data_IF_033756969652
#
_entry.id   IF_033756969652
#
_cell.length_a   1.000
_cell.length_b   1.000
_cell.length_c   1.000
_cell.angle_alpha   90.00
_cell.angle_beta   90.00
_cell.angle_gamma   90.00
#
_symmetry.space_group_name_H-M   'P 1'
#
loop_
_entity.id
_entity.type
_entity.pdbx_description
1 polymer ?
#
# COMPACT_ATOMS: atom_id res chain seq x y z
N UNK A 1 -19.78 -1.53 -27.56
CA UNK A 1 -18.82 -1.32 -26.31
C UNK A 1 -18.92 0.71 -25.73
N UNK A 2 -19.77 0.41 -24.52
CA UNK A 2 -19.82 2.04 -24.35
C UNK A 2 -18.79 2.16 -23.71
N UNK A 3 -17.91 2.96 -24.11
CA UNK A 3 -16.97 3.91 -22.92
C UNK A 3 -18.20 4.19 -21.53
N UNK A 4 -17.59 3.73 -21.05
CA UNK A 4 -18.04 4.84 -19.33
C UNK A 4 -17.20 5.49 -19.46
N UNK A 5 -18.28 6.54 -19.55
CA UNK A 5 -17.07 8.03 -18.93
C UNK A 5 -17.48 7.90 -17.41
N UNK A 6 -15.82 7.85 -16.86
CA UNK A 6 -15.29 7.62 -15.66
C UNK A 6 -15.71 8.96 -15.01
N UNK A 7 -17.09 9.05 -14.32
CA UNK A 7 -17.52 9.97 -13.86
C UNK A 7 -16.89 10.06 -12.50
N UNK A 8 -15.45 10.34 -12.43
CA UNK A 8 -14.57 10.59 -11.42
C UNK A 8 -15.24 11.40 -10.59
N UNK A 9 -15.35 11.80 -9.19
CA UNK A 9 -15.76 12.54 -8.38
C UNK A 9 -14.47 13.34 -7.85
N UNK A 10 -14.36 14.84 -9.08
CA UNK A 10 -13.17 15.99 -8.32
C UNK A 10 -13.51 16.33 -6.99
N UNK A 11 -12.54 16.36 -5.97
CA UNK A 11 -12.80 16.26 -4.84
C UNK A 11 -11.59 17.34 -4.60
N UNK A 12 -10.99 18.02 -5.28
CA UNK A 12 -9.40 18.94 -5.19
C UNK A 12 -8.18 18.84 -4.52
N UNK A 13 -7.92 19.87 -3.80
CA UNK A 13 -6.56 18.87 -2.80
C UNK A 13 -7.49 19.34 -1.59
N UNK A 14 -6.81 17.62 -1.38
CA UNK A 14 -7.11 17.07 0.41
C UNK A 14 -6.17 16.80 1.35
N UNK A 15 -5.94 17.61 2.15
CA UNK A 15 -5.15 17.22 3.58
C UNK A 15 -5.11 15.79 4.11
N UNK A 16 -6.17 15.12 3.71
CA UNK A 16 -6.42 13.58 4.75
C UNK A 16 -7.56 13.20 4.14
N UNK A 17 -7.28 11.73 3.88
CA UNK A 17 -8.20 11.33 3.54
C UNK A 17 -8.34 10.16 4.32
N UNK A 18 -9.54 9.26 5.06
CA UNK A 18 -10.37 8.17 5.55
C UNK A 18 -11.14 7.36 5.37
N UNK A 19 -11.16 6.45 4.24
CA UNK A 19 -11.95 5.86 3.96
C UNK A 19 -12.29 4.41 4.50
N UNK A 20 -13.45 3.75 5.30
CA UNK A 20 -13.84 2.60 5.71
C UNK A 20 -14.63 1.64 5.36
N UNK A 21 -14.46 0.61 5.92
CA UNK A 21 -15.52 -0.46 4.87
C UNK A 21 -15.99 0.01 3.50
N UNK A 22 -17.11 -0.18 3.15
CA UNK A 22 -17.19 -0.35 1.85
C UNK A 22 -16.88 1.42 1.06
N UNK A 23 -16.90 2.15 1.72
CA UNK A 23 -16.43 3.87 1.67
C UNK A 23 -15.00 3.26 0.67
N UNK A 24 -14.33 2.59 0.93
CA UNK A 24 -12.88 1.96 0.48
C UNK A 24 -12.86 1.75 -1.57
N UNK A 25 -14.32 1.31 -1.60
CA UNK A 25 -14.75 1.01 -3.00
C UNK A 25 -14.94 1.97 -3.88
N UNK A 26 -14.54 3.44 -3.03
CA UNK A 26 -15.17 4.52 -3.89
C UNK A 26 -13.82 5.28 -3.83
N UNK A 27 -12.67 4.46 -3.50
CA UNK A 27 -11.73 5.43 -3.33
C UNK A 27 -11.26 5.68 -4.88
N UNK A 28 -10.88 4.45 -6.11
CA UNK A 28 -10.58 5.25 -7.30
C UNK A 28 -11.62 5.84 -8.43
N UNK A 29 -12.62 6.58 -7.43
CA UNK A 29 -13.38 7.57 -8.07
C UNK A 29 -13.69 9.23 -8.00
N UNK A 30 -12.31 8.84 -6.65
CA UNK A 30 -11.98 10.06 -5.73
C UNK A 30 -10.48 10.49 -7.09
N UNK A 31 -10.63 12.09 -7.42
CA UNK A 31 -9.87 12.75 -7.93
C UNK A 31 -9.35 13.61 -7.47
N UNK A 32 -8.14 13.60 -7.10
CA UNK A 32 -6.95 14.91 -6.45
C UNK A 32 -6.97 15.42 -7.55
N UNK A 33 -6.45 17.20 -6.71
CA UNK A 33 -5.24 18.06 -7.93
C UNK A 33 -4.21 16.92 -8.02
N UNK A 34 -3.39 17.60 -9.24
CA UNK A 34 -2.42 16.96 -9.52
C UNK A 34 -1.05 17.25 -9.06
N UNK A 35 -1.44 18.50 -7.91
CA UNK A 35 -0.02 18.73 -7.24
C UNK A 35 -0.70 18.44 -5.44
N UNK A 36 -1.74 17.27 -5.72
CA UNK A 36 -1.77 17.34 -4.03
C UNK A 36 -1.29 16.75 -2.97
N UNK A 37 -1.29 17.09 -1.84
CA UNK A 37 0.31 16.51 -1.11
C UNK A 37 -0.83 16.57 0.31
N UNK A 38 -0.93 15.16 -0.20
CA UNK A 38 -1.83 14.80 1.67
C UNK A 38 -1.00 14.18 2.78
N UNK A 39 -1.29 14.75 4.06
CA UNK A 39 -0.94 14.06 4.96
C UNK A 39 -1.53 13.17 5.40
N UNK A 40 -2.34 12.09 5.35
CA UNK A 40 -2.24 11.14 5.78
C UNK A 40 -3.55 10.64 4.89
N UNK A 41 -3.15 9.21 4.39
CA UNK A 41 -3.94 8.32 3.66
C UNK A 41 -4.45 7.14 4.06
N UNK A 42 -5.55 7.17 4.68
CA UNK A 42 -6.20 5.81 5.87
C UNK A 42 -7.41 5.24 4.70
N UNK A 43 -7.22 3.77 4.17
CA UNK A 43 -7.81 2.71 3.82
C UNK A 43 -7.73 1.63 4.72
N UNK A 44 -9.53 0.75 5.53
CA UNK A 44 -9.35 -0.06 6.19
C UNK A 44 -10.80 -0.41 5.76
N UNK A 45 -10.44 -1.70 5.66
CA UNK A 45 -11.54 -2.67 5.64
C UNK A 45 -11.50 -4.22 6.08
N UNK A 46 -12.45 -4.96 6.88
CA UNK A 46 -12.21 -5.75 7.35
C UNK A 46 -12.50 -6.98 6.03
N UNK A 47 -13.31 -6.43 4.77
CA UNK A 47 -13.45 -7.49 4.26
C UNK A 47 -13.11 -7.25 2.71
N UNK A 48 -12.79 -8.37 2.00
CA UNK A 48 -12.95 -8.78 0.41
C UNK A 48 -13.75 -7.62 -0.37
N UNK A 49 -15.00 -8.08 -0.24
CA UNK A 49 -16.14 -7.50 -0.75
C UNK A 49 -15.90 -5.93 -0.80
N UNK A 50 -15.38 -5.11 0.24
CA UNK A 50 -15.24 -3.56 0.14
C UNK A 50 -14.70 -3.19 -0.72
N UNK A 51 -13.62 -4.10 -1.47
CA UNK A 51 -12.48 -3.80 -2.63
C UNK A 51 -12.46 -4.15 -3.75
N UNK A 52 -13.38 -5.12 -4.04
CA UNK A 52 -13.39 -6.16 -5.14
C UNK A 52 -13.07 -5.62 -6.28
N UNK A 53 -13.96 -4.71 -6.78
CA UNK A 53 -13.46 -4.04 -8.01
C UNK A 53 -12.19 -2.87 -7.70
N UNK A 54 -11.40 -2.86 -6.83
CA UNK A 54 -10.03 -2.33 -6.63
C UNK A 54 -9.19 -3.54 -7.13
N UNK A 55 -8.97 -5.03 -6.62
CA UNK A 55 -8.42 -6.01 -6.55
C UNK A 55 -8.24 -6.29 -8.18
N UNK A 56 -9.70 -6.28 -9.32
CA UNK A 56 -9.53 -6.12 -10.50
C UNK A 56 -8.44 -4.65 -11.46
N UNK A 57 -8.57 -3.67 -10.69
CA UNK A 57 -7.55 -2.85 -11.63
C UNK A 57 -6.15 -3.16 -11.61
N UNK A 58 -5.81 -2.76 -12.79
CA UNK A 58 -4.27 -3.02 -13.13
C UNK A 58 -3.23 -2.59 -12.11
N UNK A 59 -2.57 -2.50 -11.62
CA UNK A 59 -1.19 -2.34 -11.10
C UNK A 59 -0.66 -1.11 -11.33
N UNK A 60 -0.44 -0.31 -10.16
CA UNK A 60 0.07 1.33 -10.23
C UNK A 60 -1.23 2.29 -11.41
N UNK A 61 -2.59 1.81 -11.46
CA UNK A 61 -3.45 2.04 -12.15
C UNK A 61 -4.29 3.77 -11.28
N UNK A 62 -4.35 4.01 -10.10
CA UNK A 62 -4.77 4.74 -9.25
C UNK A 62 -3.55 5.66 -8.71
N UNK A 63 -3.86 6.98 -9.28
CA UNK A 63 -2.92 7.78 -8.61
C UNK A 63 -3.24 8.72 -7.36
N UNK A 64 -2.72 8.82 -6.99
CA UNK A 64 -2.57 9.30 -5.02
C UNK A 64 -1.78 10.28 -4.99
N UNK A 65 -1.14 11.42 -5.64
CA UNK A 65 -0.52 12.10 -5.84
C UNK A 65 0.92 12.27 -4.63
N UNK A 66 1.36 12.90 -4.03
CA UNK A 66 2.45 13.24 -3.15
C UNK A 66 1.23 12.65 -1.96
N UNK A 67 2.17 11.92 -0.87
CA UNK A 67 1.61 11.04 0.42
C UNK A 67 2.28 11.29 1.66
N UNK A 68 2.60 12.18 2.38
CA UNK A 68 3.27 11.74 3.76
C UNK A 68 3.43 10.55 4.50
N UNK A 69 1.97 9.84 4.76
CA UNK A 69 1.66 8.87 5.69
C UNK A 69 0.75 8.02 4.64
N UNK A 70 1.04 6.65 4.69
CA UNK A 70 -0.30 5.98 4.04
C UNK A 70 -0.30 4.76 5.14
N UNK A 71 -1.55 4.32 5.55
CA UNK A 71 -1.76 3.35 6.32
C UNK A 71 -3.12 2.31 5.71
N UNK A 72 -2.51 1.29 5.54
CA UNK A 72 -3.71 0.38 5.08
C UNK A 72 -3.63 -0.44 6.08
N UNK A 73 -5.08 -1.24 6.39
CA UNK A 73 -5.59 -1.75 7.24
C UNK A 73 -6.36 -2.91 6.94
N UNK A 74 -6.12 -4.09 7.20
CA UNK A 74 -7.02 -5.38 6.82
C UNK A 74 -6.79 -5.65 5.37
N UNK A 75 -7.93 -6.36 4.84
CA UNK A 75 -8.25 -6.44 3.55
C UNK A 75 -7.01 -5.19 2.50
N UNK A 76 -7.18 -3.99 3.15
CA UNK A 76 -6.68 -2.85 2.27
C UNK A 76 -5.62 -3.03 1.66
N UNK A 77 -4.50 -4.05 2.26
CA UNK A 77 -3.32 -3.87 2.30
C UNK A 77 -3.10 -4.73 0.99
N UNK A 78 -4.33 -5.60 0.39
CA UNK A 78 -4.05 -6.01 -0.87
C UNK A 78 -4.64 -4.62 -2.37
N UNK A 79 -4.62 -3.41 -1.80
CA UNK A 79 -4.85 -2.15 -2.43
C UNK A 79 -3.62 -1.85 -2.61
N UNK A 80 -2.63 -2.12 -2.17
CA UNK A 80 -0.92 -1.38 -2.53
C UNK A 80 -0.30 -1.68 -3.92
N UNK A 81 -0.33 -2.80 -4.73
CA UNK A 81 0.23 -2.58 -5.71
C UNK A 81 -0.91 -1.88 -6.86
N UNK A 82 -1.98 -1.32 -6.37
CA UNK A 82 -2.67 -0.74 -7.17
C UNK A 82 -2.48 0.97 -7.05
N UNK A 83 -2.22 1.38 -6.16
CA UNK A 83 -1.69 2.80 -5.50
C UNK A 83 -0.30 3.19 -6.76
N UNK A 84 -0.31 4.26 -6.83
CA UNK A 84 0.82 5.32 -7.65
C UNK A 84 0.74 6.18 -7.10
N UNK A 85 1.90 6.71 -6.49
CA UNK A 85 2.30 7.75 -5.59
C UNK A 85 3.89 8.60 -6.81
N UNK A 86 3.91 9.95 -6.72
CA UNK A 86 4.50 10.83 -7.40
C UNK A 86 5.78 10.61 -7.28
N UNK A 87 6.63 10.20 -8.10
CA UNK A 87 8.47 9.88 -7.74
C UNK A 87 8.70 10.54 -7.32
N UNK A 88 8.64 11.66 -7.09
CA UNK A 88 9.19 13.11 -6.21
C UNK A 88 9.02 12.14 -4.26
N UNK A 89 7.82 11.41 -4.21
CA UNK A 89 7.17 11.57 -3.03
C UNK A 89 7.84 10.84 -1.71
N UNK A 90 8.89 11.42 -0.96
CA UNK A 90 9.59 11.26 0.16
C UNK A 90 8.19 11.14 1.41
N UNK A 91 7.76 9.53 1.71
CA UNK A 91 7.17 9.27 2.33
C UNK A 91 7.21 8.92 3.84
N UNK A 92 6.94 10.44 4.80
CA UNK A 92 7.27 9.79 6.43
C UNK A 92 6.90 8.46 6.57
N UNK A 93 6.02 8.16 6.47
CA UNK A 93 5.48 6.67 7.08
C UNK A 93 4.46 5.60 6.53
N UNK A 94 4.99 4.44 6.18
CA UNK A 94 4.16 3.47 5.26
C UNK A 94 4.10 2.59 6.51
N UNK A 95 2.39 2.52 6.65
CA UNK A 95 1.95 1.63 7.47
C UNK A 95 0.87 0.48 7.22
N UNK A 96 1.41 -0.61 7.58
CA UNK A 96 0.80 -2.01 6.75
C UNK A 96 0.30 -3.21 7.88
N UNK A 97 -1.08 -3.22 8.04
CA UNK A 97 -1.77 -3.92 9.18
C UNK A 97 -2.61 -4.90 8.34
N UNK A 98 -2.46 -6.47 8.75
CA UNK A 98 -2.87 -7.73 8.47
C UNK A 98 -2.96 -8.65 9.28
N UNK A 99 -4.45 -8.40 10.30
CA UNK A 99 -5.07 -8.95 10.82
C UNK A 99 -4.59 -11.16 10.84
N UNK A 100 -5.31 -11.22 11.60
CA UNK A 100 -5.34 -13.17 11.28
C UNK A 100 -6.18 -13.63 10.11
N UNK A 101 -6.32 -14.59 8.93
CA UNK A 101 -7.24 -15.22 7.77
C UNK A 101 -6.35 -14.95 6.66
N UNK A 102 -6.95 -15.10 5.62
CA UNK A 102 -7.00 -15.17 3.89
C UNK A 102 -7.00 -13.68 3.82
N UNK A 103 -5.74 -12.75 3.36
CA UNK A 103 -6.39 -11.31 2.92
C UNK A 103 -5.79 -11.79 1.41
N UNK A 104 -5.70 -10.74 1.17
CA UNK A 104 -5.54 -10.47 -0.46
C UNK A 104 -3.88 -10.03 -0.76
N UNK A 105 -3.06 -10.26 0.79
CA UNK A 105 -1.44 -10.45 0.46
C UNK A 105 -1.30 -11.93 -0.40
N UNK A 106 -2.79 -12.78 -0.14
CA UNK A 106 -1.77 -14.11 -1.65
C UNK A 106 -1.78 -13.87 -2.66
N UNK A 107 -2.52 -13.01 -3.49
CA UNK A 107 -2.24 -12.09 -4.95
C UNK A 107 -0.74 -11.59 -4.52
N UNK A 108 -0.43 -10.52 -3.50
CA UNK A 108 0.80 -10.08 -3.79
C UNK A 108 1.69 -10.65 -2.83
N UNK A 109 1.92 -12.18 -2.66
CA UNK A 109 2.21 -13.09 -2.67
C UNK A 109 3.31 -13.83 -3.66
N UNK A 110 2.17 -14.30 -4.44
CA UNK A 110 2.39 -14.32 -5.73
C UNK A 110 3.30 -13.47 -6.75
N UNK A 111 3.55 -12.24 -6.48
CA UNK A 111 4.11 -11.23 -7.46
C UNK A 111 5.57 -11.52 -6.90
N UNK A 112 6.61 -10.66 -7.85
CA UNK A 112 7.54 -10.99 -8.06
C UNK A 112 8.21 -10.22 -6.68
N UNK A 113 9.54 -10.41 -6.25
CA UNK A 113 10.20 -9.87 -5.23
C UNK A 113 10.71 -8.18 -5.78
N UNK A 114 10.59 -7.42 -5.27
CA UNK A 114 10.80 -6.14 -5.01
C UNK A 114 9.80 -5.74 -6.88
N UNK A 115 8.82 -5.83 -6.69
CA UNK A 115 7.71 -5.73 -8.01
C UNK A 115 6.83 -4.66 -7.49
N UNK A 116 6.71 -4.65 -5.76
CA UNK A 116 5.55 -3.28 -5.80
C UNK A 116 6.72 -1.73 -5.33
N UNK A 117 6.02 -0.74 -5.87
CA UNK A 117 6.79 -0.04 -6.29
C UNK A 117 6.24 1.03 -4.70
N UNK A 118 7.55 1.48 -3.48
CA UNK A 118 6.64 2.36 -2.83
C UNK A 118 7.60 3.74 -2.63
N UNK A 119 8.45 4.21 -3.41
CA UNK A 119 9.18 4.97 -3.75
C UNK A 119 10.21 5.23 -2.35
N UNK A 120 11.05 6.38 -1.77
CA UNK A 120 11.20 6.80 -0.99
C UNK A 120 10.58 6.83 0.49
N UNK A 121 11.14 5.99 1.13
CA UNK A 121 9.90 5.65 2.90
C UNK A 121 11.12 5.60 3.97
N UNK A 122 10.98 6.68 5.26
CA UNK A 122 11.60 7.20 6.14
C UNK A 122 11.27 6.14 7.36
N UNK A 123 10.15 5.74 7.67
CA UNK A 123 9.27 5.01 8.60
C UNK A 123 8.42 3.77 7.84
N UNK A 124 8.82 2.55 7.96
CA UNK A 124 8.03 1.08 7.37
C UNK A 124 7.62 0.21 8.64
N UNK A 125 6.23 -0.07 8.59
CA UNK A 125 5.80 -0.50 9.84
C UNK A 125 5.26 -1.75 9.66
N UNK A 126 5.13 -2.94 9.54
CA UNK A 126 4.54 -4.16 8.74
C UNK A 126 3.90 -4.49 10.08
N UNK A 127 2.99 -4.60 10.18
CA UNK A 127 2.16 -5.65 11.98
C UNK A 127 1.31 -7.24 11.08
N UNK A 128 1.69 -7.76 11.90
CA UNK A 128 1.23 -9.67 11.51
C UNK A 128 1.27 -9.64 10.11
N UNK A 129 0.35 -10.57 9.70
CA UNK A 129 -0.02 -10.70 7.90
C UNK A 129 1.51 -9.95 6.98
N UNK A 130 1.04 -9.02 7.00
CA UNK A 130 1.47 -7.35 5.92
C UNK A 130 3.06 -7.88 6.20
N UNK A 131 3.82 -8.59 7.00
CA UNK A 131 5.19 -8.89 7.01
C UNK A 131 5.66 -9.59 5.87
N UNK A 132 4.88 -10.43 5.28
CA UNK A 132 5.14 -11.68 4.35
C UNK A 132 5.28 -10.89 3.36
N UNK A 133 4.72 -9.61 2.96
CA UNK A 133 4.67 -8.55 1.83
C UNK A 133 5.91 -7.92 1.45
N UNK A 134 6.69 -8.07 2.51
CA UNK A 134 8.03 -7.21 2.85
C UNK A 134 9.19 -7.78 1.98
N UNK A 135 9.49 -8.89 1.49
CA UNK A 135 10.31 -9.42 0.01
C UNK A 135 9.32 -8.41 -1.46
N UNK A 136 8.31 -8.35 -1.39
CA UNK A 136 7.48 -7.69 -2.46
C UNK A 136 7.68 -6.24 -2.65
N UNK A 137 8.24 -5.80 -1.71
CA UNK A 137 8.29 -4.36 -1.78
C UNK A 137 9.40 -3.89 -2.14
N UNK A 138 9.45 -2.71 -3.59
CA UNK A 138 10.48 -2.04 -4.01
C UNK A 138 10.67 -0.42 -3.68
N UNK A 139 12.38 -0.34 -3.01
CA UNK A 139 12.11 1.52 -2.66
C UNK A 139 13.39 1.87 -3.74
N UNK A 140 12.86 3.18 -3.35
CA UNK A 140 14.06 3.67 -4.68
C UNK A 140 15.17 3.97 -4.02
N UNK A 141 16.33 3.78 -4.67
CA UNK A 141 17.72 3.61 -4.79
C UNK A 141 18.40 4.76 -3.65
N UNK A 142 18.00 5.39 -3.81
CA UNK A 142 18.33 6.76 -2.58
C UNK A 142 17.50 6.44 -1.75
N UNK A 143 17.05 5.21 -1.14
CA UNK A 143 16.15 5.78 0.17
C UNK A 143 17.06 5.47 1.50
N UNK A 144 16.50 6.10 1.94
CA UNK A 144 17.26 6.29 3.74
C UNK A 144 16.07 5.68 4.48
N UNK A 145 15.99 4.83 5.14
CA UNK A 145 15.14 4.11 6.33
C UNK A 145 15.75 5.27 7.63
N UNK A 146 15.26 5.35 8.40
CA UNK A 146 15.00 5.85 10.08
C UNK A 146 14.42 5.14 10.89
N UNK A 147 13.49 4.50 10.42
CA UNK A 147 12.64 3.48 11.57
C UNK A 147 12.26 2.26 10.16
N UNK A 148 12.34 0.57 11.20
CA UNK A 148 11.60 -0.47 10.80
C UNK A 148 11.32 -1.01 12.11
N UNK A 149 9.71 -1.26 11.89
CA UNK A 149 8.77 -2.06 12.99
C UNK A 149 8.22 -2.91 11.58
N UNK A 150 8.81 -4.08 12.60
CA UNK A 150 7.93 -5.24 12.66
C UNK A 150 7.39 -5.78 13.87
N UNK A 151 6.10 -6.29 13.55
CA UNK A 151 5.20 -7.18 14.92
C UNK A 151 5.05 -8.36 14.08
N UNK A 152 5.08 -9.36 14.50
CA UNK A 152 4.89 -10.72 14.17
C UNK A 152 3.66 -11.09 15.72
N UNK A 153 2.81 -11.58 15.53
CA UNK A 153 1.56 -12.34 16.37
C UNK A 153 1.90 -13.93 16.69
N UNK A 154 2.24 -14.25 15.25
CA UNK A 154 2.17 -15.97 15.23
C UNK A 154 3.56 -15.99 13.86
N UNK A 155 3.90 -17.12 14.68
CA UNK A 155 5.02 -17.51 13.13
C UNK A 155 4.52 -17.38 11.96
N UNK A 156 4.13 -17.91 11.77
CA UNK A 156 3.29 -17.94 10.15
C UNK A 156 3.29 -16.42 9.45
N UNK A 157 3.42 -15.75 10.31
CA UNK A 157 3.36 -13.91 9.65
C UNK A 157 4.86 -13.51 9.58
N UNK A 158 5.89 -14.12 9.35
CA UNK A 158 7.27 -14.50 8.96
C UNK A 158 8.02 -16.00 8.93
N UNK A 159 7.47 -16.43 7.83
CA UNK A 159 7.92 -17.90 7.41
C UNK A 159 8.02 -17.70 6.38
N UNK A 160 7.30 -16.84 5.63
CA UNK A 160 7.65 -17.03 4.04
C UNK A 160 9.42 -15.64 4.16
N UNK A 161 9.74 -15.19 4.92
CA UNK A 161 10.90 -14.41 4.95
C UNK A 161 12.01 -15.29 5.54
N UNK A 162 12.09 -16.15 6.52
CA UNK A 162 12.60 -17.08 7.09
C UNK A 162 13.54 -17.85 6.60
N UNK A 163 12.83 -18.29 5.17
CA UNK A 163 13.50 -19.40 4.05
C UNK A 163 14.53 -18.60 2.92
N UNK A 164 14.17 -17.33 3.19
CA UNK A 164 15.13 -16.62 2.15
C UNK A 164 16.73 -16.49 2.72
N UNK A 165 17.42 -16.05 1.58
CA UNK A 165 19.03 -15.61 1.77
C UNK A 165 19.05 -14.74 2.58
N UNK A 166 20.25 -14.42 2.83
CA UNK A 166 20.86 -13.17 3.93
C UNK A 166 20.76 -11.52 2.48
N UNK A 167 20.22 -11.06 2.98
CA UNK A 167 20.39 -9.42 2.21
C UNK A 167 19.45 -9.71 1.43
N UNK A 168 18.48 -10.77 1.16
CA UNK A 168 17.41 -10.68 0.16
C UNK A 168 16.03 -9.80 0.31
N UNK A 169 15.98 -8.95 1.31
CA UNK A 169 15.54 -7.68 0.95
C UNK A 169 16.57 -6.43 1.38
N UNK A 170 16.66 -5.58 0.16
CA UNK A 170 16.85 -4.10 0.35
C UNK A 170 16.18 -2.96 0.79
N UNK A 171 16.18 -2.25 1.75
CA UNK A 171 15.29 -1.64 1.83
C UNK A 171 16.00 0.07 1.21
N UNK A 172 16.99 0.39 1.33
CA UNK A 172 17.62 1.62 1.27
C UNK A 172 18.88 1.87 2.30
N UNK A 173 19.49 2.87 2.26
CA UNK A 173 20.26 3.27 3.63
C UNK A 173 20.21 3.27 5.10
N UNK A 174 20.93 2.78 6.15
CA UNK A 174 20.40 3.37 7.22
C UNK A 174 21.36 4.74 7.96
#
# INVERSE_FOLDING_TARGET
FLEEENSSLWIGSVKGLDLRGYAVELFPKLRFHEENVMKKLVLNTDKDEHIAGILQMENNSIWVGKVESLELCWYAVGILPKLRTHDENVMEKLILKAYEGEYPTEEILQMKNNSIWVGKVKSLNLYGNAIRIFPKLKFHEENVVEELVLRAYNPGDITGILGMENNSIWIGKI
#
